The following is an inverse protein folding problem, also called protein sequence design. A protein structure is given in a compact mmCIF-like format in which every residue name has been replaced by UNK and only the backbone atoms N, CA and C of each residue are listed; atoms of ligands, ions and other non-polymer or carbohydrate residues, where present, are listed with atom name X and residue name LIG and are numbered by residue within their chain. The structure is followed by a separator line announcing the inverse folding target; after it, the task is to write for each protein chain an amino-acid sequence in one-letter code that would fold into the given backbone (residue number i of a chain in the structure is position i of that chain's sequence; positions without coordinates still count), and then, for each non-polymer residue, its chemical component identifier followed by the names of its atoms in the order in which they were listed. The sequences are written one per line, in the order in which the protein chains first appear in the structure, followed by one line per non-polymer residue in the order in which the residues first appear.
data_IF_873752948014
#
_entry.id   IF_873752948014
#
_cell.length_a   1.000
_cell.length_b   1.000
_cell.length_c   1.000
_cell.angle_alpha   90.00
_cell.angle_beta   90.00
_cell.angle_gamma   90.00
#
_symmetry.space_group_name_H-M   'P 1'
#
loop_
_entity.id
_entity.type
_entity.pdbx_description
1 polymer ?
#
# COMPACT_ATOMS: atom_id res chain seq x y z
N UNK A 1 -0.10 -25.51 -5.01
CA UNK A 1 0.40 -26.69 -5.15
C UNK A 1 1.97 -26.09 -5.04
N UNK A 2 2.52 -25.17 -5.47
CA UNK A 2 3.63 -24.43 -4.98
C UNK A 2 4.40 -24.71 -4.11
N UNK A 3 2.83 -24.50 -3.12
CA UNK A 3 3.28 -23.72 -1.79
C UNK A 3 3.51 -25.37 -1.06
N UNK A 4 3.11 -26.39 -1.83
CA UNK A 4 3.06 -28.07 -1.10
C UNK A 4 4.64 -28.41 -1.50
N UNK A 5 5.19 -27.86 -2.76
CA UNK A 5 6.69 -27.75 -3.36
C UNK A 5 7.78 -27.30 -2.87
N UNK A 6 7.09 -26.52 -1.55
CA UNK A 6 8.06 -25.45 -0.63
C UNK A 6 8.66 -24.26 -1.67
N UNK A 7 8.18 -24.02 -2.82
CA UNK A 7 8.81 -22.97 -3.95
C UNK A 7 8.28 -21.62 -3.64
N UNK A 8 7.03 -21.84 -2.85
CA UNK A 8 6.54 -21.00 -2.45
C UNK A 8 6.58 -21.00 -1.33
N UNK A 9 6.14 -19.55 -0.24
CA UNK A 9 5.43 -19.48 0.96
C UNK A 9 4.34 -18.64 0.91
N UNK A 10 3.01 -19.39 1.37
CA UNK A 10 1.70 -19.15 1.15
C UNK A 10 1.25 -18.52 2.64
N UNK A 11 0.56 -17.32 2.84
CA UNK A 11 0.32 -17.27 4.10
C UNK A 11 -1.06 -16.66 4.06
N UNK A 12 -2.03 -17.60 5.56
CA UNK A 12 -3.11 -17.04 5.24
C UNK A 12 -3.63 -16.37 6.43
N UNK A 13 -3.97 -15.30 5.99
CA UNK A 13 -4.79 -14.10 6.92
C UNK A 13 -6.33 -14.71 7.45
N UNK A 14 -6.46 -14.51 8.91
CA UNK A 14 -7.93 -15.16 9.46
C UNK A 14 -8.92 -14.17 9.34
N UNK A 15 -8.23 -12.98 9.06
CA UNK A 15 -9.72 -11.90 9.00
C UNK A 15 -9.29 -10.94 7.55
N UNK A 16 -10.17 -10.44 7.08
CA UNK A 16 -9.99 -9.80 5.64
C UNK A 16 -10.15 -8.32 6.08
N UNK A 17 -8.45 -7.76 5.81
CA UNK A 17 -7.81 -6.60 6.54
C UNK A 17 -7.92 -5.57 5.29
N UNK A 18 -8.05 -6.43 4.04
CA UNK A 18 -7.79 -5.02 3.36
C UNK A 18 -6.24 -5.26 2.47
N UNK A 19 -5.79 -4.40 1.28
CA UNK A 19 -4.52 -4.92 0.88
C UNK A 19 -3.73 -4.21 1.52
N UNK A 20 -3.26 -3.22 2.22
CA UNK A 20 -2.48 -2.70 2.68
C UNK A 20 -2.32 -3.18 4.13
N UNK A 21 -3.63 -4.24 4.89
CA UNK A 21 -3.02 -5.00 5.76
C UNK A 21 -2.40 -6.40 5.73
N UNK A 22 -3.05 -6.70 4.55
CA UNK A 22 -2.31 -8.26 3.67
C UNK A 22 -0.95 -8.19 3.63
N UNK A 23 -0.23 -6.82 3.14
CA UNK A 23 0.90 -6.37 2.64
C UNK A 23 1.88 -6.23 3.72
N UNK A 24 1.45 -5.41 5.06
CA UNK A 24 1.81 -5.27 6.22
C UNK A 24 2.31 -6.62 6.93
N UNK A 25 1.59 -7.22 6.85
CA UNK A 25 1.52 -8.33 7.96
C UNK A 25 2.13 -9.57 6.98
N UNK A 26 2.80 -9.57 5.45
CA UNK A 26 3.40 -10.45 5.12
C UNK A 26 5.25 -10.21 5.08
N UNK A 27 5.01 -8.67 5.26
CA UNK A 27 6.45 -8.24 5.41
C UNK A 27 7.34 -9.05 6.40
N UNK A 28 7.13 -8.72 7.55
CA UNK A 28 8.14 -9.89 8.28
C UNK A 28 8.57 -11.20 8.11
N UNK A 29 7.69 -11.95 6.98
CA UNK A 29 8.43 -13.22 7.01
C UNK A 29 9.19 -13.76 5.30
N UNK A 30 9.21 -11.77 4.53
CA UNK A 30 10.06 -11.94 3.57
C UNK A 30 11.45 -12.19 4.01
N UNK A 31 12.67 -12.92 3.20
CA UNK A 31 13.85 -13.04 3.37
C UNK A 31 14.97 -12.28 1.98
N UNK A 32 14.55 -11.97 1.31
CA UNK A 32 15.57 -11.13 0.37
C UNK A 32 15.85 -9.98 1.11
N UNK A 33 16.80 -9.84 -0.13
CA UNK A 33 17.06 -8.04 0.04
C UNK A 33 16.60 -6.85 -0.42
N UNK A 34 15.81 -7.43 -1.30
CA UNK A 34 15.12 -6.48 -2.34
C UNK A 34 13.35 -7.08 -1.99
N UNK A 35 12.29 -6.45 -1.66
CA UNK A 35 10.80 -6.95 -1.66
C UNK A 35 10.84 -6.15 -2.54
N UNK A 36 9.61 -7.27 -3.26
CA UNK A 36 9.18 -6.67 -4.58
C UNK A 36 7.41 -7.06 -4.23
N UNK A 37 6.66 -5.71 -4.69
CA UNK A 37 4.94 -5.83 -4.48
C UNK A 37 4.75 -6.19 -5.92
N UNK A 38 3.52 -7.06 -6.30
CA UNK A 38 3.16 -7.55 -6.96
C UNK A 38 2.09 -7.82 -7.11
N UNK A 39 1.01 -7.43 -8.24
CA UNK A 39 -0.64 -7.93 -8.29
C UNK A 39 -0.62 -9.79 -8.35
N UNK A 40 -1.45 -9.87 -8.20
CA UNK A 40 -1.56 -11.30 -8.52
C UNK A 40 -1.88 -12.14 -9.63
N UNK A 41 -2.13 -11.28 -10.45
CA UNK A 41 -2.12 -11.21 -11.66
C UNK A 41 -1.37 -10.79 -12.60
N UNK A 42 -0.03 -10.79 -12.02
CA UNK A 42 0.98 -10.23 -12.76
C UNK A 42 0.76 -9.75 -13.96
N UNK A 43 0.54 -8.54 -13.88
CA UNK A 43 0.11 -7.47 -14.88
C UNK A 43 1.26 -7.07 -15.76
N UNK A 44 2.41 -8.10 -15.54
CA UNK A 44 4.11 -7.35 -15.94
C UNK A 44 5.25 -8.67 -16.40
N UNK A 45 5.86 -8.13 -17.34
CA UNK A 45 6.62 -9.20 -18.11
C UNK A 45 7.85 -9.51 -16.76
N UNK A 46 8.12 -10.87 -16.66
CA UNK A 46 9.24 -11.03 -15.91
C UNK A 46 10.50 -10.38 -15.45
N UNK A 47 11.15 -10.14 -17.13
CA UNK A 47 11.88 -9.31 -17.37
C UNK A 47 12.15 -7.68 -16.81
N UNK A 48 10.72 -7.66 -16.86
CA UNK A 48 10.63 -5.77 -15.85
C UNK A 48 10.60 -5.89 -14.34
N UNK A 49 10.49 -7.14 -13.93
CA UNK A 49 10.57 -7.20 -12.60
C UNK A 49 12.35 -7.29 -12.21
N UNK A 50 12.90 -8.09 -13.08
CA UNK A 50 14.19 -8.59 -12.96
C UNK A 50 14.92 -7.02 -13.10
N UNK A 51 14.74 -6.04 -14.40
CA UNK A 51 15.27 -4.95 -14.29
C UNK A 51 14.89 -3.88 -13.34
N UNK A 52 13.46 -3.91 -12.81
CA UNK A 52 13.29 -2.88 -11.97
C UNK A 52 14.61 -2.82 -10.43
N UNK A 53 14.82 -4.15 -10.14
CA UNK A 53 15.66 -4.92 -8.70
C UNK A 53 16.87 -4.72 -9.06
N UNK A 54 17.36 -4.99 -10.49
CA UNK A 54 18.43 -4.54 -11.20
C UNK A 54 18.75 -2.93 -10.66
N UNK A 55 17.95 -1.71 -11.38
CA UNK A 55 18.18 -0.50 -11.43
C UNK A 55 18.10 -0.01 -9.86
N UNK A 56 17.75 -0.61 -9.00
CA UNK A 56 17.41 -0.41 -7.65
C UNK A 56 18.61 -0.22 -7.10
N UNK A 57 19.35 -2.10 -7.57
CA UNK A 57 20.72 -1.69 -6.69
C UNK A 57 21.76 -0.79 -7.45
N UNK A 58 21.76 -0.76 -8.69
CA UNK A 58 23.33 0.00 -9.67
C UNK A 58 23.09 1.09 -8.85
N UNK A 59 21.93 1.86 -8.86
CA UNK A 59 21.99 3.17 -8.46
C UNK A 59 21.25 3.51 -7.53
N UNK A 60 21.39 2.77 -6.27
CA UNK A 60 21.19 2.88 -5.08
C UNK A 60 19.97 3.45 -4.61
N UNK A 61 18.41 2.88 -5.47
CA UNK A 61 17.45 3.50 -5.20
C UNK A 61 16.85 2.68 -4.21
N UNK A 62 16.13 3.20 -3.01
CA UNK A 62 15.45 2.71 -2.17
C UNK A 62 14.01 2.28 -2.25
N UNK A 63 13.21 2.73 -3.40
CA UNK A 63 11.87 2.81 -4.23
C UNK A 63 11.60 2.87 -5.38
N UNK A 64 11.73 1.49 -6.01
CA UNK A 64 11.23 1.56 -7.43
C UNK A 64 9.55 1.65 -7.43
N UNK A 65 9.09 2.69 -8.36
CA UNK A 65 7.55 2.66 -8.36
C UNK A 65 7.41 2.47 -10.15
N UNK A 66 6.35 1.42 -10.04
CA UNK A 66 5.89 1.56 -11.59
C UNK A 66 5.17 2.72 -11.93
N UNK A 67 4.94 3.25 -13.20
CA UNK A 67 4.07 4.20 -13.88
C UNK A 67 3.50 3.08 -14.93
N UNK A 68 2.54 3.30 -14.91
CA UNK A 68 1.67 2.52 -16.51
C UNK A 68 1.22 3.69 -17.28
N UNK A 69 1.81 3.22 -18.35
CA UNK A 69 2.25 4.12 -19.60
C UNK A 69 0.62 4.20 -20.56
N UNK A 70 0.39 3.01 -20.62
CA UNK A 70 -0.94 2.67 -20.95
C UNK A 70 -2.31 2.03 -20.18
N UNK A 71 -3.22 2.85 -20.50
CA UNK A 71 -4.48 2.11 -19.39
C UNK A 71 -5.54 2.02 -20.25
N UNK A 72 -5.94 0.79 -20.02
CA UNK A 72 -7.22 0.36 -20.88
C UNK A 72 -8.46 0.55 -20.36
N UNK A 73 -8.64 1.92 -19.62
CA UNK A 73 -9.46 2.20 -18.42
C UNK A 73 -10.85 3.13 -18.78
N UNK A 74 -12.08 2.97 -18.48
CA UNK A 74 -12.82 3.73 -19.27
C UNK A 74 -12.48 5.15 -18.90
N UNK A 75 -12.74 6.19 -19.14
CA UNK A 75 -12.88 7.70 -19.38
C UNK A 75 -12.78 8.45 -18.40
N UNK A 76 -13.88 8.02 -17.49
CA UNK A 76 -14.40 8.23 -16.10
C UNK A 76 -13.60 7.92 -14.93
N UNK A 77 -12.64 6.31 -15.24
CA UNK A 77 -12.01 5.39 -14.44
C UNK A 77 -10.55 6.57 -14.69
N UNK A 78 -10.10 7.08 -15.93
CA UNK A 78 -8.84 7.93 -16.22
C UNK A 78 -8.66 8.99 -15.87
N UNK A 79 -9.77 10.16 -15.18
CA UNK A 79 -10.05 10.98 -15.46
C UNK A 79 -10.15 11.10 -13.73
N UNK A 80 -11.03 10.25 -12.96
CA UNK A 80 -10.56 10.29 -11.32
C UNK A 80 -9.47 10.23 -11.15
N UNK A 81 -8.81 8.92 -11.72
CA UNK A 81 -7.42 8.27 -11.20
C UNK A 81 -6.25 9.43 -11.74
N UNK A 82 -6.71 10.60 -12.15
CA UNK A 82 -6.04 11.44 -12.92
C UNK A 82 -6.03 12.89 -11.76
N UNK A 83 -7.34 13.17 -11.42
CA UNK A 83 -7.70 13.81 -10.52
C UNK A 83 -6.81 13.36 -8.86
N UNK A 84 -6.86 12.35 -8.72
CA UNK A 84 -6.67 11.46 -7.33
C UNK A 84 -5.54 12.06 -7.32
N UNK A 85 -4.23 11.43 -8.36
CA UNK A 85 -2.92 11.48 -8.60
C UNK A 85 -2.41 13.07 -8.44
N UNK A 86 -2.79 13.96 -9.01
CA UNK A 86 -2.94 15.24 -8.99
C UNK A 86 -2.88 15.88 -7.84
N UNK A 87 -4.41 15.11 -6.92
CA UNK A 87 -4.09 16.04 -5.87
C UNK A 87 -2.91 15.46 -4.88
N UNK A 88 -2.74 14.45 -4.46
CA UNK A 88 -1.46 13.80 -4.05
C UNK A 88 -0.41 14.28 -4.18
N UNK A 89 -0.15 15.20 -5.43
CA UNK A 89 0.77 16.11 -5.91
C UNK A 89 0.82 17.15 -5.36
N UNK A 90 -0.47 17.85 -4.97
CA UNK A 90 -0.63 19.22 -4.74
C UNK A 90 -0.12 19.22 -3.18
N UNK A 91 -0.55 18.13 -2.49
CA UNK A 91 -0.36 17.82 -1.04
C UNK A 91 0.81 17.56 -0.64
N UNK A 92 1.61 16.51 -1.49
CA UNK A 92 2.76 16.24 -1.07
C UNK A 92 3.88 16.55 -1.90
N UNK A 93 3.95 16.88 -2.99
CA UNK A 93 4.82 17.24 -3.87
C UNK A 93 6.00 16.03 -4.67
N UNK A 94 4.98 14.80 -4.73
CA UNK A 94 5.96 13.88 -4.66
C UNK A 94 6.33 13.49 -6.13
N UNK A 95 6.16 14.08 -7.20
CA UNK A 95 6.66 14.12 -8.68
C UNK A 95 6.10 13.39 -9.40
N UNK A 96 5.09 12.15 -8.89
CA UNK A 96 5.08 11.05 -9.63
C UNK A 96 3.45 11.01 -10.02
N UNK A 97 3.30 10.17 -11.34
CA UNK A 97 1.91 10.32 -12.30
C UNK A 97 1.02 9.51 -12.17
N UNK A 98 1.69 8.38 -11.14
CA UNK A 98 0.76 6.81 -10.58
C UNK A 98 1.53 6.44 -9.38
N UNK A 99 0.44 7.34 -8.41
CA UNK A 99 0.50 6.65 -7.16
C UNK A 99 -0.15 5.14 -6.93
N UNK A 100 -0.85 4.56 -7.35
CA UNK A 100 -1.87 3.38 -7.29
C UNK A 100 -1.33 2.08 -7.74
N UNK A 101 -0.25 2.40 -8.27
CA UNK A 101 0.23 0.97 -9.20
C UNK A 101 0.97 0.38 -7.96
N UNK A 102 0.17 -1.39 -8.06
CA UNK A 102 0.80 -2.36 -7.22
C UNK A 102 2.05 -2.58 -7.17
N UNK A 103 2.77 -2.40 -8.21
CA UNK A 103 4.00 -3.09 -8.54
C UNK A 103 5.15 -1.86 -7.86
N UNK A 104 5.84 -2.72 -6.81
CA UNK A 104 6.98 -1.37 -6.20
C UNK A 104 8.31 -2.34 -5.76
N UNK A 105 9.89 -2.20 -6.11
CA UNK A 105 10.54 -2.86 -5.31
C UNK A 105 11.14 -2.02 -4.38
N UNK A 106 10.99 -2.66 -3.11
CA UNK A 106 12.04 -1.35 -2.42
C UNK A 106 13.13 -2.67 -1.75
N UNK A 107 14.06 -2.27 -1.00
CA UNK A 107 15.13 -2.44 -0.06
C UNK A 107 14.54 -2.75 1.22
N UNK A 108 15.56 -3.71 1.45
CA UNK A 108 14.42 -4.24 2.78
C UNK A 108 14.55 -3.34 3.93
N UNK A 109 15.48 -2.32 4.30
CA UNK A 109 15.29 -1.45 5.24
C UNK A 109 13.90 -0.52 5.21
N UNK A 110 14.11 0.17 3.63
CA UNK A 110 13.09 0.82 3.91
C UNK A 110 11.69 0.17 3.80
N UNK A 111 11.45 -1.28 3.47
CA UNK A 111 10.12 -1.68 3.41
C UNK A 111 10.30 -2.16 4.69
N UNK A 112 10.65 -2.04 5.84
CA UNK A 112 10.48 -1.91 6.93
C UNK A 112 9.89 -1.31 7.98
N UNK A 113 10.69 0.14 7.36
CA UNK A 113 10.58 1.27 7.84
C UNK A 113 8.90 1.81 7.00
N UNK A 114 8.74 1.72 6.62
CA UNK A 114 8.03 2.37 5.15
C UNK A 114 6.29 1.57 5.17
N UNK A 115 6.49 0.42 4.46
CA UNK A 115 5.31 -0.24 4.64
C UNK A 115 4.82 -0.91 5.66
N UNK A 116 5.62 -1.02 6.88
CA UNK A 116 4.88 -1.43 8.09
C UNK A 116 5.29 -0.67 9.24
N UNK A 117 5.94 0.27 9.29
CA UNK A 117 5.97 1.20 10.60
C UNK A 117 5.34 2.46 10.39
N UNK A 118 5.04 2.97 9.41
CA UNK A 118 4.72 4.39 8.64
C UNK A 118 3.11 4.75 8.10
N UNK A 119 2.49 3.26 7.25
CA UNK A 119 1.85 3.54 6.64
C UNK A 119 0.72 3.00 7.80
N UNK A 120 -0.49 4.11 7.57
CA UNK A 120 -1.54 3.81 8.60
C UNK A 120 -2.49 3.48 7.75
N UNK A 121 -3.33 3.32 6.35
CA UNK A 121 -4.49 2.65 5.50
C UNK A 121 -3.78 1.06 5.82
N UNK A 122 -5.29 0.05 6.11
CA UNK A 122 -4.87 -1.33 5.79
C UNK A 122 -5.88 -1.12 4.58
N UNK A 123 -5.99 -0.20 3.81
CA UNK A 123 -7.10 -0.27 2.38
C UNK A 123 -5.99 0.14 1.18
N UNK A 124 -6.90 0.53 0.17
CA UNK A 124 -6.19 1.03 -1.14
C UNK A 124 -5.74 2.04 -1.12
N UNK A 125 -5.50 3.00 -0.29
CA UNK A 125 -4.82 3.80 -0.06
C UNK A 125 -3.33 3.86 0.17
N UNK A 126 -3.39 2.21 0.65
CA UNK A 126 -1.70 2.02 0.70
C UNK A 126 -1.00 2.48 0.20
N UNK A 127 -0.58 2.17 -0.86
CA UNK A 127 0.40 2.54 -2.29
C UNK A 127 0.52 4.01 -2.20
N UNK A 128 -0.45 4.90 -2.18
CA UNK A 128 0.04 6.21 -2.02
C UNK A 128 0.66 6.19 -0.50
N UNK A 129 0.31 5.90 0.88
CA UNK A 129 0.69 6.36 1.53
C UNK A 129 2.21 6.17 1.82
N UNK A 130 2.70 4.74 0.98
CA UNK A 130 3.91 4.38 0.94
C UNK A 130 4.77 5.04 0.29
N UNK A 131 4.55 6.07 -0.64
CA UNK A 131 5.36 6.83 -1.64
C UNK A 131 5.61 8.14 -0.65
N UNK A 132 4.34 8.81 0.02
CA UNK A 132 4.60 9.76 0.59
C UNK A 132 5.41 9.40 1.84
N UNK A 133 5.38 8.75 2.38
CA UNK A 133 6.14 8.27 3.52
C UNK A 133 7.82 7.87 3.23
N UNK A 134 7.87 7.79 1.73
CA UNK A 134 9.12 7.49 0.98
C UNK A 134 9.93 9.14 1.13
N UNK A 135 9.24 9.81 0.72
CA UNK A 135 9.35 10.94 0.37
C UNK A 135 9.60 11.84 1.45
N UNK A 136 8.74 11.82 2.66
CA UNK A 136 9.03 12.19 3.97
C UNK A 136 9.85 11.91 4.68
N UNK A 137 10.73 10.84 4.49
CA UNK A 137 12.06 9.74 5.14
C UNK A 137 13.00 10.04 4.11
N UNK A 138 13.34 11.12 3.42
CA UNK A 138 14.18 11.26 2.45
C UNK A 138 14.93 10.25 1.63
N UNK A 139 13.84 9.27 1.32
CA UNK A 139 14.36 7.83 0.65
C UNK A 139 14.44 8.54 -0.96
N UNK A 140 15.28 7.99 -1.55
CA UNK A 140 15.57 8.07 -2.99
C UNK A 140 14.78 7.22 -4.08
N UNK A 141 13.62 7.77 -4.43
CA UNK A 141 12.44 6.95 -5.37
C UNK A 141 12.95 7.16 -6.86
N UNK A 142 12.76 6.18 -7.77
CA UNK A 142 12.56 6.45 -8.78
C UNK A 142 11.00 5.87 -9.35
N UNK A 143 10.06 6.64 -10.50
CA UNK A 143 9.51 5.93 -10.99
C UNK A 143 10.01 5.24 -12.52
N UNK A 144 9.62 3.81 -12.99
CA UNK A 144 9.94 3.11 -14.21
C UNK A 144 8.73 3.01 -14.79
N UNK A 145 8.40 3.40 -16.41
CA UNK A 145 7.35 3.29 -17.53
C UNK A 145 7.19 1.40 -17.33
N UNK A 146 6.12 1.25 -17.31
CA UNK A 146 5.96 0.01 -17.61
C UNK A 146 4.36 -0.22 -18.25
N UNK A 147 4.74 -1.49 -19.16
CA UNK A 147 3.55 -1.52 -19.45
C UNK A 147 2.53 -2.59 -18.89
N UNK A 148 1.95 -2.18 -18.81
CA UNK A 148 0.06 -2.77 -17.95
C UNK A 148 -0.68 -3.51 -18.44
N UNK A 149 -0.10 -4.81 -18.18
CA UNK A 149 -1.31 -5.95 -19.58
C UNK A 149 -2.54 -6.34 -17.82
N UNK A 150 -3.62 -5.58 -18.10
CA UNK A 150 -4.35 -5.76 -17.32
C UNK A 150 -5.18 -7.40 -17.93
N UNK A 151 -5.41 -8.66 -17.17
CA UNK A 151 -6.00 -9.28 -17.37
C UNK A 151 -7.31 -9.45 -17.39
N UNK A 152 -7.94 -8.50 -16.59
CA UNK A 152 -9.27 -8.65 -15.52
C UNK A 152 -10.16 -8.27 -16.55
N UNK A 153 -11.20 -8.45 -16.74
CA UNK A 153 -12.99 -7.67 -17.23
C UNK A 153 -12.94 -7.46 -16.42
N UNK A 154 -13.35 -5.95 -15.74
CA UNK A 154 -14.49 -5.39 -14.52
C UNK A 154 -13.69 -5.39 -13.84
N UNK A 155 -14.26 -4.44 -13.03
CA UNK A 155 -13.59 -3.96 -11.45
C UNK A 155 -14.88 -4.88 -10.42
N UNK A 156 -14.36 -5.73 -9.41
CA UNK A 156 -15.13 -5.43 -8.50
C UNK A 156 -15.52 -4.61 -6.85
N UNK A 157 -14.59 -3.57 -7.47
CA UNK A 157 -14.89 -2.51 -6.39
C UNK A 157 -15.64 -1.23 -6.93
N UNK A 158 -16.44 -0.79 -6.59
CA UNK A 158 -17.76 0.26 -6.83
C UNK A 158 -16.74 1.51 -6.85
N UNK A 159 -16.49 1.99 -8.08
CA UNK A 159 -15.55 3.51 -8.16
C UNK A 159 -15.56 4.51 -7.50
N UNK A 160 -16.96 4.90 -7.14
CA UNK A 160 -17.37 5.97 -6.18
C UNK A 160 -17.22 5.86 -4.45
N UNK A 161 -17.56 4.74 -3.97
CA UNK A 161 -17.03 4.20 -2.65
C UNK A 161 -15.63 4.03 -2.95
N UNK A 162 -14.69 3.76 -3.71
CA UNK A 162 -13.74 3.25 -3.65
C UNK A 162 -12.70 4.74 -3.75
N UNK A 163 -13.16 5.68 -4.74
CA UNK A 163 -13.09 7.17 -4.74
C UNK A 163 -13.16 8.00 -3.23
N UNK A 164 -13.74 7.55 -2.58
CA UNK A 164 -14.44 8.53 -1.55
C UNK A 164 -13.87 8.24 -0.41
N UNK A 165 -13.37 6.86 -0.25
CA UNK A 165 -12.30 6.09 0.91
C UNK A 165 -11.16 6.18 0.80
N UNK A 166 -10.94 6.66 -0.56
CA UNK A 166 -9.18 6.96 -0.93
C UNK A 166 -9.32 8.31 -0.68
N UNK A 167 -9.73 9.49 -0.96
CA UNK A 167 -10.00 10.91 -0.60
C UNK A 167 -10.11 11.02 0.60
N UNK A 168 -10.97 10.44 1.67
CA UNK A 168 -11.04 10.40 3.02
C UNK A 168 -9.54 9.85 3.44
N UNK A 169 -8.76 8.96 3.32
CA UNK A 169 -7.76 8.91 3.71
C UNK A 169 -6.42 9.26 3.33
N UNK A 170 -6.69 10.17 1.89
CA UNK A 170 -5.64 10.95 1.43
C UNK A 170 -5.42 12.24 2.80
N UNK A 171 -7.28 13.04 2.74
CA UNK A 171 -6.67 13.87 4.00
C UNK A 171 -6.83 13.47 4.90
N UNK A 172 -6.86 12.13 5.99
CA UNK A 172 -6.16 11.78 6.99
C UNK A 172 -4.94 11.99 7.08
N UNK A 173 -3.97 10.84 5.98
CA UNK A 173 -2.76 11.36 5.75
C UNK A 173 -2.15 12.46 5.58
N UNK A 174 -3.03 13.82 4.89
CA UNK A 174 -2.10 14.70 5.15
C UNK A 174 -1.94 15.58 7.06
N UNK A 175 -3.73 15.30 7.40
CA UNK A 175 -3.82 15.59 8.80
C UNK A 175 -2.59 14.94 9.87
N UNK A 176 -2.41 13.36 9.29
CA UNK A 176 -1.31 13.04 10.55
C UNK A 176 0.12 13.82 10.00
N UNK A 177 0.32 13.98 8.72
CA UNK A 177 1.94 14.21 8.20
C UNK A 177 2.23 15.39 8.75
N UNK A 178 0.96 16.75 8.95
CA UNK A 178 0.98 17.57 10.06
C UNK A 178 0.92 17.54 11.24
N UNK A 179 0.61 16.94 12.17
CA UNK A 179 0.25 16.64 13.11
C UNK A 179 1.32 15.41 14.05
N UNK A 180 2.49 14.65 13.21
CA UNK A 180 3.19 14.01 13.81
C UNK A 180 3.47 14.09 15.60
N UNK A 181 3.62 15.07 15.97
CA UNK A 181 3.81 14.79 17.24
C UNK A 181 2.63 14.14 18.33
N UNK A 182 1.51 13.93 17.71
CA UNK A 182 0.26 13.97 18.63
C UNK A 182 -0.59 13.14 18.45
N UNK A 183 0.55 12.01 17.19
CA UNK A 183 -0.44 10.93 16.68
C UNK A 183 0.69 9.50 16.74
N UNK A 184 0.40 8.62 16.94
CA UNK A 184 0.59 7.55 17.37
C UNK A 184 0.03 6.02 16.46
N UNK A 185 1.01 5.90 15.71
CA UNK A 185 0.43 4.16 14.91
C UNK A 185 0.58 3.35 15.78
N UNK A 186 -0.59 2.20 16.20
CA UNK A 186 -0.24 1.05 16.73
C UNK A 186 -0.84 0.07 15.91
N UNK A 187 -0.07 -1.26 16.31
CA UNK A 187 -0.89 -2.88 15.82
C UNK A 187 -1.88 -3.10 16.95
N UNK A 188 -2.69 -2.99 16.47
CA UNK A 188 -4.09 -4.32 17.04
C UNK A 188 -3.84 -5.43 16.85
N UNK A 189 -3.51 -7.08 17.45
CA UNK A 189 -3.46 -7.66 17.25
C UNK A 189 -4.80 -8.39 16.91
N UNK A 190 -5.55 -9.14 15.67
CA UNK A 190 -7.29 -9.59 15.70
C UNK A 190 -7.47 -10.91 15.50
N UNK A 191 -6.60 -11.49 14.65
CA UNK A 191 -6.12 -13.09 14.65
C UNK A 191 -4.96 -13.39 14.04
N UNK A 192 -4.93 -14.68 13.24
CA UNK A 192 -3.60 -15.56 13.30
C UNK A 192 -3.22 -15.34 12.25
N UNK A 193 -1.90 -15.36 11.56
CA UNK A 193 -1.10 -16.21 10.55
C UNK A 193 -0.98 -17.37 10.17
N UNK A 194 -1.40 -18.22 9.50
CA UNK A 194 -1.15 -19.46 9.28
C UNK A 194 -0.49 -19.27 7.77
N UNK A 195 0.84 -20.74 8.21
CA UNK A 195 1.40 -20.82 6.68
C UNK A 195 0.39 -22.10 6.52
N UNK A 196 0.53 -22.12 5.06
CA UNK A 196 -0.44 -23.04 4.16
C UNK A 196 0.01 -24.27 3.51
N UNK A 197 1.80 -23.97 3.83
CA UNK A 197 2.51 -25.61 3.29
C UNK A 197 2.43 -26.55 4.53
N UNK A 198 2.23 -25.62 5.36
CA UNK A 198 2.04 -27.05 6.46
C UNK A 198 1.03 -27.09 7.59
N UNK A 199 0.30 -26.21 7.18
CA UNK A 199 -1.39 -25.31 7.88
C UNK A 199 -0.32 -25.49 9.66
N UNK A 200 0.53 -24.50 9.78
CA UNK A 200 0.73 -24.58 10.97
C UNK A 200 0.46 -22.94 11.49
N UNK A 201 0.22 -21.89 12.47
CA UNK A 201 0.39 -20.73 13.17
C UNK A 201 1.53 -20.51 13.10
N UNK A 202 1.91 -19.31 12.45
CA UNK A 202 3.31 -18.72 12.29
C UNK A 202 3.49 -17.09 13.35
N UNK A 203 2.27 -16.80 13.58
CA UNK A 203 2.42 -15.43 14.09
C UNK A 203 0.88 -14.76 14.60
N UNK A 204 0.91 -13.70 14.57
CA UNK A 204 -0.31 -13.43 14.92
C UNK A 204 -0.55 -12.16 13.77
N UNK A 205 -1.87 -12.09 13.38
CA UNK A 205 -1.64 -10.77 12.38
C UNK A 205 -2.95 -9.31 12.99
N UNK A 206 -2.06 -8.30 12.59
CA UNK A 206 -2.55 -7.11 13.01
C UNK A 206 -3.27 -6.27 12.42
N UNK A 207 -3.73 -4.86 12.76
CA UNK A 207 -4.13 -4.22 11.92
C UNK A 207 -3.51 -2.30 12.72
N UNK A 208 -3.91 -1.65 11.96
CA UNK A 208 -2.70 -0.79 11.80
C UNK A 208 -4.39 0.49 13.05
N UNK A 209 -3.94 0.79 14.10
CA UNK A 209 -4.86 1.84 14.81
C UNK A 209 -4.35 3.21 15.09
N UNK A 210 -5.03 4.29 14.68
CA UNK A 210 -4.52 5.91 15.09
C UNK A 210 -5.18 5.61 16.37
N UNK A 211 -3.62 6.16 17.22
CA UNK A 211 -3.69 6.92 18.97
C UNK A 211 -3.18 8.06 18.78
N UNK A 212 -4.68 8.61 19.05
CA UNK A 212 -4.43 10.44 19.29
C UNK A 212 -4.14 10.87 20.99
N UNK A 213 -2.91 11.39 21.02
CA UNK A 213 -2.88 12.33 21.96
C UNK A 213 -2.80 13.54 22.40
N UNK A 214 -3.11 14.53 23.25
CA UNK A 214 -3.23 15.80 23.28
C UNK A 214 -4.22 16.72 22.85
N UNK A 215 -4.47 18.04 23.03
CA UNK A 215 -4.95 18.98 22.76
C UNK A 215 -5.73 18.91 21.88
N UNK A 216 -5.57 18.40 20.24
CA UNK A 216 -6.10 17.82 19.11
C UNK A 216 -6.65 16.47 19.29
N UNK A 217 -7.22 15.93 20.03
CA UNK A 217 -7.75 14.34 20.37
C UNK A 217 -9.18 14.46 19.87
N UNK A 218 -9.83 15.27 20.29
CA UNK A 218 -11.18 15.33 19.84
C UNK A 218 -11.58 15.28 18.25
N UNK A 219 -10.63 16.04 17.58
CA UNK A 219 -10.70 16.66 16.13
C UNK A 219 -10.44 15.02 15.93
N UNK A 220 -9.38 14.75 15.60
CA UNK A 220 -9.15 13.32 15.11
C UNK A 220 -9.79 12.28 15.50
N UNK A 221 -10.53 12.05 17.10
CA UNK A 221 -11.43 11.29 17.18
C UNK A 221 -12.72 11.32 16.07
N UNK A 222 -13.27 12.75 16.15
CA UNK A 222 -14.43 13.03 15.11
C UNK A 222 -13.82 12.73 13.67
N UNK A 223 -12.94 12.89 13.46
CA UNK A 223 -12.36 12.64 12.05
C UNK A 223 -12.24 10.92 11.58
N UNK A 224 -11.75 10.55 12.54
CA UNK A 224 -11.52 8.95 13.10
C UNK A 224 -12.84 8.16 12.46
N UNK A 225 -13.86 8.55 13.21
CA UNK A 225 -15.32 8.47 13.31
C UNK A 225 -16.00 8.39 12.11
N UNK A 226 -15.91 9.81 11.65
CA UNK A 226 -16.41 10.09 10.56
C UNK A 226 -15.70 8.85 8.73
N UNK A 227 -14.11 9.07 9.18
CA UNK A 227 -13.65 7.53 8.17
C UNK A 227 -14.37 6.08 8.35
N UNK A 228 -14.23 5.63 9.06
CA UNK A 228 -15.07 4.32 9.47
C UNK A 228 -16.18 4.75 9.55
N UNK A 229 -17.44 5.95 9.54
CA UNK A 229 -18.26 5.81 8.93
C UNK A 229 -18.13 5.34 7.20
N UNK A 230 -17.46 6.18 6.69
CA UNK A 230 -17.35 6.12 5.43
C UNK A 230 -16.68 4.74 4.24
N UNK A 231 -15.59 4.90 5.42
CA UNK A 231 -15.16 3.35 5.06
C UNK A 231 -15.96 1.82 5.17
N UNK A 232 -16.02 1.99 6.71
CA UNK A 232 -16.92 0.34 7.53
C UNK A 232 -18.69 0.82 6.86
N UNK A 233 -19.30 1.49 6.13
CA UNK A 233 -20.11 0.85 5.93
C UNK A 233 -20.17 -0.21 5.12
N UNK A 234 -20.08 -1.14 5.61
CA UNK A 234 -20.29 -2.61 4.50
C UNK A 234 -21.76 -2.93 5.44
N UNK A 235 -23.01 -2.39 4.34
CA UNK A 235 -24.40 -3.37 4.46
C UNK A 235 -23.85 -4.36 3.13
#
# INVERSE_FOLDING_TARGET
RLAKQGIARCLLLTRRIGKGGSIKNAIPYTRGDYIVLLDADIPLHPVTIYRAVLLARKLGIDLVIANRVYRTHTLLRRVLSTAYNTLVNLFFRTGLRDHQAGFKVLIRRAAQIILVRRTRTDGLAYDTEVIVWAKKHGLKYKAVNVVWREQRTGSTILPLRALLTMLADLVMLRLLTLARKYVALQKLAIGRVVELSNIHTIGQEFITVIRASGPKKHLLDILRKLYIAIAFRRR
#
